data_IF_622133428077
#
_entry.id   IF_622133428077
#
_cell.length_a   1.000
_cell.length_b   1.000
_cell.length_c   1.000
_cell.angle_alpha   90.00
_cell.angle_beta   90.00
_cell.angle_gamma   90.00
#
_symmetry.space_group_name_H-M   'P 1'
#
loop_
_entity.id
_entity.type
_entity.pdbx_description
1 polymer ?
#
# COMPACT_ATOMS: atom_id res chain seq x y z
N UNK A 1 2.34 19.03 17.81
CA UNK A 1 1.34 18.66 16.74
C UNK A 1 0.73 17.70 17.12
N UNK A 2 -0.34 17.34 17.69
CA UNK A 2 -1.15 16.44 17.98
C UNK A 2 -1.19 14.87 16.78
N UNK A 3 -1.55 13.62 16.88
CA UNK A 3 -1.70 12.84 15.94
C UNK A 3 -3.41 13.16 15.32
N UNK A 4 -3.99 13.44 14.68
CA UNK A 4 -5.14 13.50 14.28
C UNK A 4 -5.59 11.73 13.70
N UNK A 5 -6.11 11.50 14.69
CA UNK A 5 -6.24 9.61 14.29
C UNK A 5 -8.12 9.84 13.52
N UNK A 6 -7.69 9.25 12.31
CA UNK A 6 -8.51 8.98 11.03
C UNK A 6 -9.68 7.68 11.84
N UNK A 7 -10.94 8.38 11.78
CA UNK A 7 -11.61 7.10 12.33
C UNK A 7 -11.88 5.82 10.68
N UNK A 8 -12.47 5.05 11.39
CA UNK A 8 -12.70 3.57 10.47
C UNK A 8 -13.81 4.42 9.59
N UNK A 9 -14.72 4.59 10.09
CA UNK A 9 -15.76 5.32 9.23
C UNK A 9 -15.56 6.11 7.84
N UNK A 10 -13.81 7.25 7.97
CA UNK A 10 -13.84 7.71 7.19
C UNK A 10 -12.76 7.10 6.58
N UNK A 11 -12.47 5.89 6.23
CA UNK A 11 -11.51 5.08 5.36
C UNK A 11 -12.55 4.21 4.15
N UNK A 12 -12.35 5.17 3.02
CA UNK A 12 -13.16 4.18 1.67
C UNK A 12 -12.93 2.90 1.90
N UNK A 13 -14.38 1.80 2.05
CA UNK A 13 -13.85 0.81 1.44
C UNK A 13 -13.96 0.11 0.58
N UNK A 14 -12.84 -0.90 -0.23
CA UNK A 14 -12.47 -1.18 -1.45
C UNK A 14 -11.11 -0.34 -1.92
N UNK A 15 -10.64 0.45 -1.13
CA UNK A 15 -9.52 1.25 -1.25
C UNK A 15 -8.17 0.80 -1.04
N UNK A 16 -7.75 0.11 -1.46
CA UNK A 16 -6.03 -1.23 -1.26
C UNK A 16 -5.42 0.34 -1.72
N UNK A 17 -5.42 0.83 -2.63
CA UNK A 17 -4.51 1.67 -3.66
C UNK A 17 -4.21 3.18 -2.67
N UNK A 18 -5.50 3.32 -1.47
CA UNK A 18 -4.71 4.73 -0.29
C UNK A 18 -4.27 4.05 0.70
N UNK A 19 -3.90 2.72 1.21
CA UNK A 19 -3.63 2.22 1.95
C UNK A 19 -1.87 2.06 1.55
N UNK A 20 -0.94 2.85 2.46
CA UNK A 20 0.39 2.59 2.30
C UNK A 20 1.13 1.38 2.36
N UNK A 21 0.70 0.50 3.28
CA UNK A 21 0.46 -0.86 4.05
C UNK A 21 0.63 -1.45 2.52
N UNK A 22 -0.75 -1.55 1.90
CA UNK A 22 -0.81 -2.47 0.85
C UNK A 22 -0.45 -2.14 -0.64
N UNK A 23 -0.58 -0.47 -0.91
CA UNK A 23 0.58 -0.55 -2.16
C UNK A 23 2.08 -0.34 -1.76
N UNK A 24 2.93 -0.51 -1.04
CA UNK A 24 4.04 -0.10 -0.26
C UNK A 24 4.71 -1.50 0.01
N UNK A 25 4.65 -1.61 1.37
CA UNK A 25 5.05 -2.75 2.17
C UNK A 25 4.44 -4.27 1.43
N UNK A 26 3.18 -4.43 1.52
CA UNK A 26 2.88 -5.89 1.08
C UNK A 26 2.96 -6.21 -0.65
N UNK A 27 3.55 -5.04 -1.36
CA UNK A 27 3.57 -5.17 -2.78
C UNK A 27 5.37 -5.50 -2.41
N UNK A 28 5.67 -5.33 -2.02
CA UNK A 28 7.65 -5.84 -1.71
C UNK A 28 7.12 -6.68 -0.77
N UNK A 29 6.97 -6.98 -0.20
CA UNK A 29 7.18 -8.74 0.36
C UNK A 29 6.66 -9.58 -0.56
N UNK A 30 5.21 -9.41 -1.02
CA UNK A 30 4.66 -10.37 -2.15
C UNK A 30 5.59 -10.48 -3.28
N UNK A 31 6.64 -9.79 -3.51
CA UNK A 31 8.01 -9.36 -4.75
C UNK A 31 8.57 -10.88 -3.89
N UNK A 32 8.85 -10.05 -2.95
CA UNK A 32 10.45 -10.48 -2.56
C UNK A 32 10.21 -12.43 -2.17
N UNK A 33 9.03 -12.59 -1.35
CA UNK A 33 8.53 -13.76 -0.99
C UNK A 33 8.55 -14.67 -2.43
N UNK A 34 7.83 -14.14 -3.27
CA UNK A 34 7.50 -15.19 -4.14
C UNK A 34 8.58 -15.78 -4.94
N UNK A 35 9.74 -15.37 -4.89
CA UNK A 35 10.96 -15.53 -4.86
C UNK A 35 11.54 -16.97 -3.80
N UNK A 36 11.57 -17.04 -2.87
CA UNK A 36 11.73 -17.82 -1.68
C UNK A 36 10.63 -18.90 -1.82
N UNK A 37 11.02 -20.05 -1.83
CA UNK A 37 10.12 -21.47 -1.44
C UNK A 37 10.52 -21.69 -0.22
N UNK A 38 9.27 -21.43 0.89
CA UNK A 38 9.13 -21.39 1.79
C UNK A 38 7.91 -22.65 2.26
N UNK A 39 8.54 -24.21 3.19
CA UNK A 39 7.31 -24.89 2.93
C UNK A 39 7.14 -25.23 4.05
N UNK A 40 7.20 -24.35 5.14
CA UNK A 40 6.26 -24.67 6.48
C UNK A 40 5.95 -23.27 6.82
N UNK A 41 4.67 -23.00 7.63
CA UNK A 41 4.21 -21.87 7.91
C UNK A 41 5.91 -20.73 8.48
N UNK A 42 5.93 -21.60 9.80
CA UNK A 42 7.28 -21.07 10.58
C UNK A 42 8.31 -20.53 9.90
N UNK A 43 8.96 -20.91 8.67
CA UNK A 43 9.83 -20.86 7.62
C UNK A 43 9.44 -19.40 6.46
N UNK A 44 8.04 -19.55 6.59
CA UNK A 44 7.56 -18.44 5.82
C UNK A 44 7.59 -16.67 7.09
N UNK A 45 7.29 -17.29 8.05
CA UNK A 45 6.91 -16.48 8.88
C UNK A 45 8.74 -15.53 9.02
N UNK A 46 9.25 -16.44 8.96
CA UNK A 46 10.95 -16.24 9.18
C UNK A 46 11.35 -15.23 8.22
N UNK A 47 10.97 -15.70 6.84
CA UNK A 47 11.04 -14.82 5.67
C UNK A 47 10.14 -13.48 5.72
N UNK A 48 9.22 -13.41 6.25
CA UNK A 48 8.81 -12.53 6.31
C UNK A 48 9.11 -11.26 7.18
N UNK A 49 9.37 -11.74 7.89
CA UNK A 49 10.34 -11.11 9.30
C UNK A 49 11.93 -10.32 8.95
N UNK A 50 12.66 -11.01 8.13
CA UNK A 50 13.84 -10.68 7.53
C UNK A 50 13.30 -9.94 6.33
N UNK A 51 12.71 -10.22 5.12
CA UNK A 51 11.90 -9.05 4.18
C UNK A 51 11.85 -7.98 4.83
N UNK A 52 10.91 -8.16 5.74
CA UNK A 52 10.21 -6.63 6.78
C UNK A 52 11.62 -5.83 6.78
N UNK A 53 12.38 -6.13 7.60
CA UNK A 53 13.43 -5.91 8.17
C UNK A 53 14.28 -4.73 7.17
N UNK A 54 14.25 -5.44 6.09
CA UNK A 54 15.15 -5.00 4.87
C UNK A 54 14.46 -4.00 4.31
N UNK A 55 13.50 -3.60 4.60
CA UNK A 55 12.54 -2.10 3.85
C UNK A 55 13.14 -1.02 4.33
N UNK A 56 14.06 -0.34 3.57
CA UNK A 56 14.89 1.46 3.98
C UNK A 56 13.50 2.06 4.74
N UNK A 57 14.21 2.97 6.06
CA UNK A 57 13.15 3.95 6.47
C UNK A 57 13.11 4.97 5.43
N UNK A 58 13.90 5.33 4.38
CA UNK A 58 13.42 6.18 3.68
C UNK A 58 12.40 6.72 2.57
N UNK A 59 12.32 4.76 2.22
CA UNK A 59 10.66 4.47 1.48
C UNK A 59 9.71 4.11 2.12
N UNK A 60 10.12 3.84 3.46
CA UNK A 60 8.43 3.96 4.30
C UNK A 60 7.97 5.60 4.49
N UNK A 61 8.79 6.28 4.26
CA UNK A 61 8.84 7.93 4.36
C UNK A 61 8.41 8.20 3.15
N UNK A 62 8.76 7.59 1.88
CA UNK A 62 8.07 7.67 0.83
C UNK A 62 6.79 7.53 0.45
N UNK A 63 6.50 6.65 1.00
CA UNK A 63 5.23 6.16 0.77
C UNK A 63 4.18 6.40 1.44
N UNK A 64 4.78 7.30 3.08
CA UNK A 64 3.75 8.32 3.71
C UNK A 64 3.26 9.11 2.90
N UNK A 65 4.40 10.06 2.27
CA UNK A 65 4.23 11.29 1.46
C UNK A 65 3.07 10.88 0.07
N UNK A 66 3.85 10.13 -0.41
CA UNK A 66 2.71 9.11 -1.82
C UNK A 66 1.28 9.15 -1.24
N UNK A 67 1.04 9.12 -0.40
CA UNK A 67 -0.06 8.68 0.87
C UNK A 67 -0.93 9.99 0.17
N UNK A 68 -0.70 10.85 0.79
CA UNK A 68 -1.30 12.52 0.65
C UNK A 68 -1.71 12.58 -0.68
N UNK A 69 -0.76 12.78 -1.93
CA UNK A 69 -0.70 12.57 -3.27
C UNK A 69 -1.91 11.86 -3.06
N UNK A 70 -1.64 10.56 -3.25
CA UNK A 70 -2.90 9.48 -3.63
C UNK A 70 -4.62 9.89 -3.23
N UNK A 71 -5.12 10.51 -2.10
CA UNK A 71 -5.61 11.07 -1.62
C UNK A 71 -6.08 12.32 -2.13
N UNK A 72 -5.35 12.96 -2.67
CA UNK A 72 -5.61 14.69 -3.74
C UNK A 72 -6.24 14.22 -4.89
N UNK A 73 -5.46 13.25 -5.34
CA UNK A 73 -5.52 12.46 -6.96
C UNK A 73 -7.38 11.86 -6.59
N UNK A 74 -7.33 10.99 -5.54
CA UNK A 74 -8.49 10.47 -5.07
C UNK A 74 -10.14 11.51 -5.26
N UNK A 75 -9.90 12.23 -4.35
CA UNK A 75 -10.58 13.93 -4.85
C UNK A 75 -10.68 14.32 -5.02
N UNK A 76 -9.73 14.83 -6.60
CA UNK A 76 -9.64 14.91 -7.64
C UNK A 76 -10.68 14.10 -8.72
N UNK A 77 -10.69 12.83 -8.74
CA UNK A 77 -10.93 12.03 -9.31
C UNK A 77 -12.51 11.67 -9.09
N UNK A 78 -12.97 12.63 -7.91
CA UNK A 78 -14.55 12.11 -7.56
C UNK A 78 -14.63 10.57 -7.43
N UNK A 79 -13.41 9.99 -6.14
CA UNK A 79 -13.83 8.92 -5.57
C UNK A 79 -13.28 7.39 -6.44
N UNK A 80 -13.07 7.84 -7.97
CA UNK A 80 -12.91 6.91 -8.84
C UNK A 80 -11.34 6.66 -8.97
N UNK A 81 -11.45 5.01 -8.92
CA UNK A 81 -10.26 4.85 -8.93
C UNK A 81 -9.00 4.67 -10.21
N UNK A 82 -7.82 5.21 -9.99
CA UNK A 82 -7.20 5.54 -11.13
C UNK A 82 -6.96 4.83 -12.01
N UNK A 83 -7.18 3.16 -12.07
CA UNK A 83 -7.30 2.40 -12.81
C UNK A 83 -8.19 2.43 -13.95
N UNK A 84 -9.30 2.79 -13.24
CA UNK A 84 -10.54 2.65 -13.79
C UNK A 84 -10.87 3.88 -14.97
N UNK A 85 -9.75 4.97 -14.36
CA UNK A 85 -10.36 6.63 -15.33
C UNK A 85 -10.03 6.52 -16.50
N UNK A 86 -8.33 4.91 -16.70
CA UNK A 86 -7.95 4.77 -18.60
C UNK A 86 -8.32 4.10 -19.16
N UNK A 87 -10.13 3.91 -18.61
CA UNK A 87 -11.11 2.77 -19.86
C UNK A 87 -12.00 4.29 -20.42
N UNK A 88 -12.33 5.00 -19.48
CA UNK A 88 -13.17 6.34 -20.31
C UNK A 88 -12.64 6.96 -21.21
N UNK A 89 -11.11 6.91 -21.50
CA UNK A 89 -10.77 8.12 -22.66
C UNK A 89 -10.73 7.33 -23.65
N UNK A 90 -10.79 6.26 -24.06
CA UNK A 90 -11.14 5.58 -25.31
C UNK A 90 -12.52 4.58 -25.84
N UNK A 91 -13.20 4.83 -25.04
CA UNK A 91 -14.51 4.68 -25.57
C UNK A 91 -15.20 5.54 -25.81
#
# INVERSE_FOLDING_TARGET
>A
MGIKTILFTDVPTKSSDESPIDFCAFGLLKSTLSERRSTTICSLWKSVLEERDKIPHPMLQKAKLSWKLRYRKIVKSKGYQSEHIKHEKFM
#
